data_IF_712505355030
#
_entry.id   IF_712505355030
#
_cell.length_a   1.000
_cell.length_b   1.000
_cell.length_c   1.000
_cell.angle_alpha   90.00
_cell.angle_beta   90.00
_cell.angle_gamma   90.00
#
_symmetry.space_group_name_H-M   'P 1'
#
loop_
_entity.id
_entity.type
_entity.pdbx_description
1 polymer ?
#
# COMPACT_ATOMS: atom_id res chain seq x y z
N UNK A 1 9.85 -27.72 7.68
CA UNK A 1 10.58 -28.32 8.70
C UNK A 1 10.92 -27.31 9.30
N UNK A 2 10.74 -27.58 10.58
CA UNK A 2 10.70 -27.09 11.89
C UNK A 2 12.10 -27.42 12.56
N UNK A 3 12.95 -27.13 13.66
CA UNK A 3 13.42 -27.47 14.39
C UNK A 3 13.69 -26.63 15.49
N UNK A 4 13.62 -26.77 17.10
CA UNK A 4 14.24 -25.71 17.71
C UNK A 4 15.87 -26.17 18.43
N UNK A 5 16.53 -25.23 18.72
CA UNK A 5 17.76 -25.32 19.26
C UNK A 5 17.42 -24.50 20.58
N UNK A 6 18.37 -25.42 21.68
CA UNK A 6 18.47 -24.37 22.77
C UNK A 6 19.20 -25.69 23.33
N UNK A 7 19.69 -24.74 24.42
CA UNK A 7 20.88 -25.02 25.34
C UNK A 7 20.49 -26.62 26.38
N UNK A 8 21.54 -27.12 26.17
CA UNK A 8 21.85 -28.90 26.33
C UNK A 8 21.04 -29.11 27.85
N UNK A 9 20.76 -28.25 28.65
CA UNK A 9 20.22 -28.29 30.43
C UNK A 9 18.99 -27.58 29.94
N UNK A 10 18.40 -27.73 28.72
CA UNK A 10 16.89 -27.26 28.67
C UNK A 10 16.24 -28.02 29.14
N UNK A 11 15.58 -28.69 29.79
CA UNK A 11 14.14 -29.66 30.21
C UNK A 11 13.27 -29.60 28.99
N UNK A 12 12.70 -30.14 28.15
CA UNK A 12 11.48 -30.52 26.99
C UNK A 12 10.63 -31.00 28.04
N UNK A 13 9.36 -30.59 28.51
CA UNK A 13 8.24 -31.06 28.93
C UNK A 13 7.22 -31.74 27.84
N UNK A 14 7.00 -31.16 26.97
CA UNK A 14 5.71 -31.16 25.73
C UNK A 14 6.76 -30.46 24.51
N UNK A 15 6.10 -31.70 23.46
CA UNK A 15 6.51 -31.54 21.76
C UNK A 15 5.32 -31.79 21.51
N UNK A 16 4.18 -31.53 20.58
CA UNK A 16 3.39 -31.75 19.83
C UNK A 16 3.01 -30.61 18.52
N UNK A 17 2.39 -30.86 17.45
CA UNK A 17 1.96 -29.98 16.35
C UNK A 17 1.70 -29.04 16.51
N UNK A 18 1.16 -28.47 17.94
CA UNK A 18 0.54 -27.17 17.36
C UNK A 18 1.42 -26.43 18.95
N UNK A 19 2.58 -27.03 19.95
CA UNK A 19 3.43 -26.83 21.06
C UNK A 19 4.03 -27.03 21.49
N UNK A 20 5.56 -26.25 21.96
CA UNK A 20 6.69 -27.12 22.57
C UNK A 20 6.46 -26.41 23.71
N UNK A 21 6.78 -26.91 24.58
CA UNK A 21 6.76 -26.42 26.06
C UNK A 21 8.34 -26.97 26.56
N UNK A 22 9.12 -26.17 27.49
CA UNK A 22 10.63 -26.58 28.19
C UNK A 22 10.73 -25.43 28.79
N UNK A 23 11.51 -26.13 29.69
CA UNK A 23 12.30 -24.89 31.15
C UNK A 23 13.65 -24.77 30.74
N UNK A 24 14.16 -23.95 31.30
CA UNK A 24 15.82 -23.77 31.57
C UNK A 24 16.10 -23.04 32.67
N UNK A 25 17.44 -22.99 33.39
CA UNK A 25 17.41 -22.12 34.48
C UNK A 25 18.60 -21.66 34.21
N UNK A 26 18.68 -19.87 34.02
CA UNK A 26 19.82 -18.72 33.60
C UNK A 26 19.98 -17.75 34.89
N UNK A 27 20.99 -18.11 35.47
CA UNK A 27 21.46 -17.39 36.42
C UNK A 27 22.13 -16.28 35.98
N UNK A 28 22.40 -14.95 37.23
CA UNK A 28 22.21 -13.81 36.77
C UNK A 28 23.70 -13.75 36.78
N UNK A 29 23.62 -12.95 35.11
CA UNK A 29 25.18 -12.75 34.46
C UNK A 29 25.04 -13.75 33.22
N UNK A 30 24.62 -15.10 33.22
CA UNK A 30 24.55 -15.70 32.13
C UNK A 30 23.68 -15.66 31.14
N UNK A 31 23.87 -16.31 30.09
CA UNK A 31 23.34 -16.42 28.53
C UNK A 31 22.56 -17.21 28.33
N UNK A 32 21.55 -17.60 27.89
CA UNK A 32 20.61 -18.62 27.55
C UNK A 32 20.42 -18.43 26.17
N UNK A 33 20.66 -19.20 24.99
CA UNK A 33 19.95 -18.95 23.25
C UNK A 33 19.40 -20.33 23.18
N UNK A 34 18.24 -19.49 23.14
CA UNK A 34 16.79 -20.64 21.90
C UNK A 34 17.07 -20.17 20.55
N UNK A 35 16.40 -20.83 19.80
CA UNK A 35 16.49 -20.58 17.89
C UNK A 35 15.19 -21.21 17.50
N UNK A 36 14.26 -21.06 16.85
CA UNK A 36 13.33 -21.61 16.14
C UNK A 36 13.80 -21.74 14.95
N UNK A 37 14.32 -23.02 13.93
CA UNK A 37 14.65 -22.93 12.72
C UNK A 37 13.80 -23.38 11.73
N UNK A 38 13.06 -22.83 10.85
CA UNK A 38 12.03 -22.88 9.67
C UNK A 38 12.61 -23.32 8.29
N UNK A 39 12.27 -24.31 7.24
CA UNK A 39 12.58 -23.85 5.98
C UNK A 39 10.82 -24.68 5.41
N UNK A 40 10.89 -24.22 4.17
CA UNK A 40 9.98 -24.89 3.20
C UNK A 40 10.19 -25.40 2.05
N UNK A 41 9.84 -26.64 1.86
CA UNK A 41 10.54 -27.02 0.79
C UNK A 41 11.72 -27.35 -0.40
N UNK A 42 12.66 -26.58 1.13
CA UNK A 42 14.34 -26.92 1.06
C UNK A 42 14.93 -27.08 2.20
N UNK A 43 16.13 -27.81 2.41
CA UNK A 43 17.25 -28.13 2.89
C UNK A 43 17.15 -26.97 4.40
N UNK A 44 16.73 -27.69 5.76
CA UNK A 44 17.14 -26.79 6.75
C UNK A 44 18.42 -26.31 7.10
N UNK A 45 18.98 -25.18 6.85
CA UNK A 45 20.32 -24.93 7.70
C UNK A 45 20.41 -25.25 8.99
N UNK A 46 21.41 -25.60 9.79
CA UNK A 46 21.66 -26.32 11.35
C UNK A 46 22.38 -25.64 11.88
N UNK A 47 22.40 -23.69 11.76
CA UNK A 47 24.23 -23.87 12.86
C UNK A 47 23.87 -24.23 14.10
N UNK A 48 25.46 -24.34 14.46
CA UNK A 48 25.87 -24.51 15.88
C UNK A 48 24.86 -23.26 16.62
N UNK A 49 24.63 -23.56 17.74
CA UNK A 49 23.91 -22.18 18.66
C UNK A 49 25.07 -20.95 19.05
N UNK A 50 26.18 -21.38 18.86
CA UNK A 50 26.82 -20.34 18.84
C UNK A 50 27.36 -19.10 17.85
N UNK A 51 26.64 -19.89 16.80
CA UNK A 51 27.22 -18.92 15.46
C UNK A 51 25.92 -17.87 15.88
N UNK A 52 24.79 -18.28 16.24
CA UNK A 52 23.34 -17.50 15.81
C UNK A 52 23.71 -15.66 15.92
N UNK A 53 24.52 -15.68 17.34
CA UNK A 53 24.75 -14.21 17.02
C UNK A 53 25.92 -13.56 15.92
N UNK A 54 26.25 -14.55 15.57
CA UNK A 54 27.22 -13.66 14.25
C UNK A 54 26.25 -13.55 13.44
N UNK A 55 25.00 -14.46 13.25
CA UNK A 55 23.78 -14.29 12.44
C UNK A 55 23.05 -13.01 12.69
N UNK A 56 22.64 -13.14 14.05
CA UNK A 56 22.11 -11.62 14.33
C UNK A 56 22.90 -10.07 13.74
N UNK A 57 23.91 -10.23 14.01
CA UNK A 57 25.09 -9.16 14.03
C UNK A 57 25.00 -9.06 12.42
N UNK A 58 25.18 -10.39 11.73
CA UNK A 58 25.32 -10.05 10.32
C UNK A 58 24.14 -9.61 9.58
N UNK A 59 22.99 -9.72 9.96
CA UNK A 59 21.49 -9.25 9.53
C UNK A 59 21.43 -7.70 10.05
N UNK A 60 21.85 -7.26 11.54
CA UNK A 60 21.81 -6.03 11.74
C UNK A 60 22.30 -5.08 10.83
N UNK A 61 23.93 -5.39 10.35
CA UNK A 61 24.82 -4.91 9.66
C UNK A 61 23.97 -4.53 8.20
N UNK A 62 23.60 -5.62 7.74
CA UNK A 62 22.80 -5.45 6.44
C UNK A 62 22.14 -4.38 6.50
N UNK A 63 21.19 -4.37 7.71
CA UNK A 63 20.03 -3.50 7.41
C UNK A 63 20.64 -2.26 7.86
N UNK A 64 21.83 -1.88 8.41
CA UNK A 64 21.95 -0.49 8.49
C UNK A 64 23.35 0.06 7.47
N UNK A 65 23.83 -1.36 6.51
CA UNK A 65 24.21 -0.86 5.09
C UNK A 65 23.39 -0.58 4.44
N UNK A 66 22.04 -0.80 4.28
CA UNK A 66 21.06 -0.89 3.23
C UNK A 66 20.50 0.80 3.80
N UNK A 67 19.95 1.44 5.21
CA UNK A 67 19.76 2.87 5.66
C UNK A 67 20.89 3.42 4.75
N UNK A 68 22.14 3.37 5.04
CA UNK A 68 23.04 4.33 4.65
C UNK A 68 23.29 4.91 3.44
N UNK A 69 22.93 3.14 2.41
CA UNK A 69 22.84 3.44 1.29
C UNK A 69 21.61 4.39 0.37
N UNK A 70 20.70 4.50 1.43
CA UNK A 70 19.17 5.49 1.04
C UNK A 70 19.88 6.78 0.81
N UNK A 71 18.95 7.12 -0.25
CA UNK A 71 19.36 9.37 -0.13
C UNK A 71 17.58 9.87 -0.08
N UNK A 72 17.37 10.16 1.54
CA UNK A 72 16.38 10.92 1.75
C UNK A 72 16.66 12.52 2.55
N UNK A 73 16.29 13.50 1.84
CA UNK A 73 16.54 14.51 1.79
C UNK A 73 15.55 14.96 2.47
N UNK A 74 14.88 14.64 3.41
CA UNK A 74 13.58 14.90 4.29
C UNK A 74 14.22 15.59 5.75
N UNK A 75 13.00 16.67 6.61
CA UNK A 75 13.28 17.15 7.57
C UNK A 75 12.79 16.10 8.90
N UNK A 76 12.11 15.00 8.48
CA UNK A 76 11.42 14.17 9.10
C UNK A 76 12.32 12.43 8.36
N UNK A 77 13.77 12.62 8.78
CA UNK A 77 13.87 11.42 8.37
C UNK A 77 13.95 10.46 8.64
N UNK A 78 13.90 10.25 10.19
CA UNK A 78 14.23 9.49 10.94
C UNK A 78 12.92 8.55 10.65
N UNK A 79 11.30 9.25 10.67
CA UNK A 79 10.34 8.66 10.65
C UNK A 79 10.19 8.28 8.87
N UNK A 80 10.45 8.66 7.74
CA UNK A 80 10.97 7.84 6.55
C UNK A 80 11.36 6.93 6.76
N UNK A 81 12.90 6.92 7.23
CA UNK A 81 13.60 5.73 7.00
C UNK A 81 12.89 4.65 8.49
N UNK A 82 11.98 5.09 9.40
CA UNK A 82 11.88 4.05 9.47
C UNK A 82 10.06 3.22 8.79
N UNK A 83 9.55 3.89 8.24
CA UNK A 83 8.34 3.51 7.19
C UNK A 83 8.97 2.84 6.05
N UNK A 84 9.94 3.25 5.83
CA UNK A 84 11.04 2.30 4.51
C UNK A 84 11.40 1.21 4.74
N UNK A 85 12.26 1.07 6.07
CA UNK A 85 12.45 -0.09 6.50
C UNK A 85 11.18 -1.00 7.00
N UNK A 86 9.91 -0.77 7.19
CA UNK A 86 8.65 -1.47 7.44
C UNK A 86 8.21 -1.89 6.07
N UNK A 87 8.86 -0.91 4.92
CA UNK A 87 7.76 -0.98 3.60
C UNK A 87 9.06 -2.12 3.08
N UNK A 88 10.45 -2.26 3.21
CA UNK A 88 11.52 -3.38 2.73
C UNK A 88 11.64 -4.14 3.57
N UNK A 89 10.90 -4.65 4.87
CA UNK A 89 10.10 -6.11 5.36
C UNK A 89 8.95 -6.35 4.39
N UNK A 90 8.10 -5.94 3.90
CA UNK A 90 7.32 -6.09 2.53
C UNK A 90 7.51 -6.83 1.07
N UNK A 91 9.13 -6.49 1.15
CA UNK A 91 9.61 -6.82 0.12
C UNK A 91 10.24 -8.34 -0.16
N UNK A 92 9.33 -8.84 -0.73
CA UNK A 92 10.11 -10.84 -1.11
C UNK A 92 11.52 -11.10 -1.58
N UNK A 93 12.51 -10.93 -0.79
CA UNK A 93 14.10 -11.06 -2.00
C UNK A 93 14.09 -12.14 -3.32
N UNK A 94 12.95 -12.97 -2.87
CA UNK A 94 13.31 -14.18 -4.36
C UNK A 94 12.76 -13.66 -5.88
N UNK A 95 11.72 -12.54 -5.27
CA UNK A 95 10.83 -12.36 -7.25
C UNK A 95 11.08 -10.90 -7.07
N UNK A 96 11.76 -10.03 -5.89
CA UNK A 96 11.16 -8.75 -6.12
C UNK A 96 9.60 -8.12 -5.69
N UNK A 97 8.50 -9.17 -5.53
CA UNK A 97 7.44 -8.83 -5.12
C UNK A 97 7.22 -8.22 -3.90
N UNK A 98 6.33 -7.59 -3.29
CA UNK A 98 5.94 -6.63 -2.43
C UNK A 98 4.59 -7.02 -1.49
N UNK A 99 4.43 -7.43 -0.62
CA UNK A 99 2.97 -7.76 -0.41
C UNK A 99 2.25 -6.42 0.15
N UNK A 100 1.02 -6.42 0.30
CA UNK A 100 0.58 -5.71 1.06
C UNK A 100 0.86 -5.43 2.28
N UNK A 101 0.80 -6.60 3.28
CA UNK A 101 1.19 -7.19 4.61
C UNK A 101 1.90 -7.82 4.74
N UNK A 102 2.17 -7.93 5.96
CA UNK A 102 2.64 -9.59 6.84
C UNK A 102 1.66 -10.45 7.43
N UNK A 103 0.80 -9.96 7.48
CA UNK A 103 -0.50 -10.62 8.56
C UNK A 103 -1.52 -10.90 7.22
N UNK A 104 -2.39 -11.73 8.09
CA UNK A 104 -4.00 -11.72 7.70
C UNK A 104 -4.80 -12.39 8.99
N UNK A 105 -5.97 -12.16 8.47
CA UNK A 105 -7.12 -12.18 9.64
C UNK A 105 -7.01 -10.69 10.68
N UNK A 106 -6.09 -9.97 10.58
CA UNK A 106 -6.16 -9.12 11.52
C UNK A 106 -7.47 -8.18 11.07
N UNK A 107 -8.30 -8.21 12.89
CA UNK A 107 -9.94 -7.42 12.34
C UNK A 107 -9.88 -6.16 11.87
N UNK A 108 -10.52 -5.39 11.19
CA UNK A 108 -10.87 -4.03 10.92
C UNK A 108 -11.80 -3.18 12.12
N UNK A 109 -12.14 -4.03 12.87
CA UNK A 109 -13.23 -4.03 14.07
C UNK A 109 -13.02 -5.09 14.78
N UNK A 110 -12.53 -4.85 16.41
CA UNK A 110 -13.00 -6.01 17.17
C UNK A 110 -14.49 -7.01 16.70
N UNK A 111 -14.09 -8.44 16.90
CA UNK A 111 -15.40 -9.27 16.94
C UNK A 111 -16.14 -8.85 15.26
N UNK A 112 -15.38 -8.06 14.59
CA UNK A 112 -16.23 -8.06 13.49
C UNK A 112 -15.43 -8.96 12.25
N UNK A 113 -16.29 -8.90 11.08
CA UNK A 113 -16.38 -9.90 9.85
C UNK A 113 -14.93 -9.74 8.79
N UNK A 114 -14.71 -8.37 8.67
CA UNK A 114 -13.53 -7.47 8.05
C UNK A 114 -11.83 -8.03 8.76
N UNK A 115 -11.76 -9.25 8.43
CA UNK A 115 -10.74 -9.51 8.61
C UNK A 115 -10.02 -10.41 7.35
N UNK A 116 -9.26 -9.57 6.36
CA UNK A 116 -8.57 -10.14 4.85
C UNK A 116 -7.51 -10.38 5.69
N UNK A 117 -7.00 -11.24 4.45
CA UNK A 117 -5.85 -11.66 4.12
C UNK A 117 -4.50 -10.82 3.12
N UNK A 118 -3.79 -10.31 3.46
CA UNK A 118 -2.71 -9.35 2.89
C UNK A 118 -1.40 -9.74 2.47
N UNK A 119 -1.22 -10.81 2.79
CA UNK A 119 0.08 -11.59 2.13
C UNK A 119 0.66 -11.38 0.65
N UNK A 120 -0.50 -10.96 0.21
CA UNK A 120 -0.06 -11.13 -1.71
C UNK A 120 0.12 -9.57 -1.82
N UNK A 121 0.44 -9.64 -3.01
CA UNK A 121 0.84 -8.38 -3.51
C UNK A 121 0.04 -8.04 -5.09
N UNK A 122 -1.19 -6.56 -4.29
CA UNK A 122 -1.76 -5.67 -5.30
C UNK A 122 -0.90 -4.84 -5.67
N UNK A 123 -1.35 -4.79 -7.16
CA UNK A 123 -1.03 -4.14 -7.96
C UNK A 123 -0.36 -2.41 -8.06
N UNK A 124 -1.35 -2.05 -6.92
CA UNK A 124 -1.97 -0.46 -6.56
C UNK A 124 -0.55 -0.30 -5.74
N UNK A 125 -0.83 -1.34 -4.29
CA UNK A 125 0.44 -1.40 -2.94
C UNK A 125 1.75 -1.37 -3.67
N UNK A 126 1.52 -2.39 -4.57
CA UNK A 126 2.98 -2.41 -4.65
C UNK A 126 3.69 -1.22 -5.95
N UNK A 127 2.85 -1.04 -7.02
CA UNK A 127 3.36 0.02 -7.76
C UNK A 127 3.54 1.72 -6.60
N UNK A 128 2.78 1.62 -5.39
CA UNK A 128 3.00 2.60 -4.38
C UNK A 128 4.18 2.63 -3.89
N UNK A 129 4.42 1.72 -3.27
CA UNK A 129 5.98 1.03 -2.40
C UNK A 129 6.98 1.53 -3.60
N UNK A 130 7.06 1.05 -4.28
CA UNK A 130 7.50 1.36 -5.33
C UNK A 130 8.29 2.78 -5.57
N UNK A 131 7.28 3.38 -5.78
CA UNK A 131 7.12 5.03 -5.65
C UNK A 131 8.23 5.50 -4.69
N UNK A 132 7.79 5.01 -3.70
CA UNK A 132 8.06 5.16 -1.95
C UNK A 132 9.66 4.75 -2.15
N UNK A 133 10.15 3.63 -2.58
CA UNK A 133 11.25 2.95 -2.93
C UNK A 133 12.15 3.99 -4.00
N UNK A 134 11.56 4.73 -4.85
CA UNK A 134 12.29 6.32 -5.62
C UNK A 134 12.62 6.71 -4.72
N UNK A 135 11.47 7.44 -3.82
CA UNK A 135 12.03 8.66 -3.45
C UNK A 135 12.73 8.96 -2.25
N UNK A 136 12.87 7.31 -1.85
CA UNK A 136 14.31 7.19 -0.75
C UNK A 136 15.59 6.64 -1.05
N UNK A 137 15.14 7.29 -2.54
CA UNK A 137 17.23 6.30 -3.04
C UNK A 137 17.56 4.50 -2.92
N UNK A 138 16.15 4.19 -2.52
CA UNK A 138 16.36 2.67 -2.36
C UNK A 138 16.18 1.94 -4.36
N UNK A 139 16.95 2.41 -5.63
CA UNK A 139 16.44 2.22 -6.47
C UNK A 139 16.60 0.49 -6.73
N UNK A 140 17.41 -0.13 -6.40
CA UNK A 140 17.97 -1.54 -6.31
C UNK A 140 16.56 -2.25 -6.40
N UNK A 141 15.63 -1.93 -4.83
CA UNK A 141 14.32 -2.52 -4.93
C UNK A 141 13.62 -1.91 -5.58
N UNK A 142 13.04 -0.93 -5.83
CA UNK A 142 12.37 -0.35 -7.05
C UNK A 142 12.65 -0.80 -8.25
N UNK A 143 13.27 -1.20 -8.75
CA UNK A 143 13.98 -1.75 -9.94
C UNK A 143 13.46 -3.16 -9.88
N UNK A 144 13.72 -3.70 -8.83
CA UNK A 144 13.28 -5.25 -8.65
C UNK A 144 11.56 -5.20 -8.90
N UNK A 145 11.09 -4.25 -7.65
CA UNK A 145 9.73 -4.73 -7.91
C UNK A 145 9.25 -3.99 -9.24
N UNK A 146 9.43 -3.39 -9.98
CA UNK A 146 8.71 -2.89 -10.77
C UNK A 146 9.28 -4.28 -12.35
N UNK A 147 10.56 -4.23 -12.42
CA UNK A 147 10.07 -5.24 -13.01
C UNK A 147 9.60 -6.34 -13.32
N UNK A 148 9.48 -7.24 -11.50
CA UNK A 148 8.61 -8.18 -11.05
C UNK A 148 7.26 -8.20 -11.64
N UNK A 149 7.10 -7.05 -11.14
CA UNK A 149 5.27 -6.35 -11.38
C UNK A 149 4.92 -6.38 -13.07
N UNK A 150 5.99 -5.81 -13.78
CA UNK A 150 5.49 -5.31 -15.24
C UNK A 150 5.63 -6.95 -15.74
N UNK A 151 5.99 -7.48 -15.59
CA UNK A 151 6.45 -9.55 -16.19
C UNK A 151 5.19 -10.01 -15.51
N UNK A 152 4.69 -10.03 -14.71
CA UNK A 152 3.29 -10.46 -14.07
C UNK A 152 2.54 -10.07 -14.44
N UNK A 153 2.18 -8.89 -15.04
CA UNK A 153 0.87 -8.38 -15.42
C UNK A 153 1.37 -8.85 -16.59
N UNK A 154 2.38 -9.17 -17.66
CA UNK A 154 2.98 -9.29 -18.87
C UNK A 154 1.97 -10.45 -18.98
N UNK A 155 2.19 -11.89 -18.20
CA UNK A 155 2.04 -13.26 -18.03
C UNK A 155 0.36 -13.38 -17.63
N UNK A 156 -0.60 -12.74 -17.18
CA UNK A 156 -1.55 -12.65 -16.93
C UNK A 156 -2.93 -11.85 -17.83
N UNK A 157 -2.43 -11.37 -18.92
CA UNK A 157 -3.08 -10.76 -20.23
C UNK A 157 -3.63 -11.52 -20.73
N UNK A 158 -4.98 -11.28 -21.34
CA UNK A 158 -5.76 -9.71 -21.34
C UNK A 158 -6.25 -9.68 -20.04
N UNK A 159 -6.04 -8.20 -19.33
CA UNK A 159 -6.47 -7.40 -18.49
C UNK A 159 -5.86 -7.67 -17.49
N UNK A 160 -5.60 -6.88 -16.03
CA UNK A 160 -4.84 -6.89 -15.02
C UNK A 160 -5.43 -7.49 -13.28
N UNK A 161 -5.88 -8.91 -13.02
CA UNK A 161 -5.99 -8.92 -11.89
C UNK A 161 -5.39 -7.87 -10.75
N UNK A 162 -6.41 -7.48 -9.83
CA UNK A 162 -6.05 -6.70 -8.62
C UNK A 162 -5.13 -7.20 -8.08
N UNK A 163 -4.62 -8.61 -7.69
CA UNK A 163 -3.71 -9.03 -6.41
C UNK A 163 -3.06 -10.15 -7.33
N UNK A 164 -1.85 -10.80 -6.82
CA UNK A 164 -0.90 -11.81 -7.09
C UNK A 164 -0.50 -12.58 -5.63
N UNK A 165 -0.22 -13.44 -5.78
CA UNK A 165 1.04 -14.75 -4.63
C UNK A 165 2.32 -13.80 -5.05
N UNK A 166 3.37 -13.73 -4.31
CA UNK A 166 4.61 -13.38 -4.16
C UNK A 166 5.31 -13.77 -5.26
N UNK A 167 4.75 -15.27 -6.16
CA UNK A 167 5.18 -15.97 -7.01
C UNK A 167 5.13 -15.59 -8.57
N UNK A 168 4.01 -14.68 -8.04
CA UNK A 168 3.37 -13.91 -9.60
C UNK A 168 2.39 -15.11 -9.56
N UNK A 169 1.54 -16.04 -9.33
CA UNK A 169 0.29 -16.32 -10.00
C UNK A 169 -1.07 -15.95 -9.06
N UNK A 170 -1.99 -15.91 -9.45
CA UNK A 170 -3.48 -16.25 -9.35
C UNK A 170 -3.37 -16.37 -7.55
N UNK A 171 -4.26 -15.61 -6.77
CA UNK A 171 -4.37 -15.25 -5.38
C UNK A 171 -5.57 -16.42 -5.49
N UNK A 172 -5.71 -17.16 -4.32
CA UNK A 172 -7.00 -18.74 -4.39
C UNK A 172 -8.08 -17.96 -3.54
N UNK A 173 -9.13 -18.37 -3.79
CA UNK A 173 -10.46 -18.19 -3.74
C UNK A 173 -10.52 -18.11 -1.73
N UNK A 174 -11.37 -17.76 -0.95
CA UNK A 174 -11.00 -17.44 0.19
C UNK A 174 -11.52 -18.82 1.15
N UNK A 175 -11.22 -19.04 2.06
CA UNK A 175 -10.94 -20.40 2.72
C UNK A 175 -11.10 -20.32 4.57
N UNK A 176 -11.82 -20.13 5.09
CA UNK A 176 -11.52 -20.31 6.76
C UNK A 176 -10.98 -21.37 7.23
N UNK A 177 -10.21 -20.52 8.35
CA UNK A 177 -9.33 -21.83 9.11
C UNK A 177 -10.32 -21.72 10.72
N UNK A 178 -10.50 -22.87 11.10
CA UNK A 178 -10.97 -22.89 12.15
C UNK A 178 -10.38 -23.05 13.59
N UNK A 179 -9.64 -21.46 13.73
CA UNK A 179 -8.75 -21.30 14.88
C UNK A 179 -9.44 -19.94 15.89
N UNK A 180 -9.47 -19.28 16.79
CA UNK A 180 -10.19 -18.65 17.48
C UNK A 180 -9.88 -17.11 17.19
N UNK A 181 -8.53 -16.85 16.06
CA UNK A 181 -8.72 -15.75 15.79
C UNK A 181 -8.07 -14.74 16.85
N UNK A 182 -7.58 -13.50 15.96
CA UNK A 182 -7.45 -12.52 17.02
C UNK A 182 -8.14 -11.42 17.95
N UNK A 183 -7.96 -11.42 19.46
CA UNK A 183 -9.22 -11.20 20.34
C UNK A 183 -10.73 -11.73 20.23
N UNK A 184 -10.78 -13.09 19.57
CA UNK A 184 -11.86 -13.85 19.46
C UNK A 184 -12.64 -13.42 17.66
N UNK A 185 -12.01 -12.48 17.17
CA UNK A 185 -12.53 -11.72 16.18
C UNK A 185 -12.60 -13.39 14.75
N UNK A 186 -13.70 -13.23 14.11
CA UNK A 186 -13.92 -14.41 13.45
C UNK A 186 -14.32 -13.60 12.12
N UNK A 187 -14.52 -14.83 10.83
CA UNK A 187 -13.76 -15.85 10.60
C UNK A 187 -12.18 -15.30 10.51
N UNK A 188 -11.24 -16.29 10.73
CA UNK A 188 -10.10 -16.31 10.31
C UNK A 188 -10.14 -16.78 9.08
N UNK A 189 -9.89 -16.27 7.74
CA UNK A 189 -9.76 -16.55 6.30
C UNK A 189 -8.13 -16.34 5.78
N UNK A 190 -7.83 -16.95 4.99
CA UNK A 190 -6.95 -17.03 4.11
C UNK A 190 -7.30 -17.23 2.49
N UNK A 191 -6.36 -16.53 1.12
CA UNK A 191 -7.02 -16.40 -0.11
C UNK A 191 -7.82 -14.74 -0.09
N UNK A 192 -7.90 -14.36 -0.76
CA UNK A 192 -8.61 -13.15 -1.24
C UNK A 192 -9.66 -13.46 -2.31
N UNK A 193 -10.84 -12.84 -1.94
CA UNK A 193 -11.88 -12.54 -3.40
C UNK A 193 -11.65 -11.61 -4.61
N UNK A 194 -10.38 -10.80 -4.10
CA UNK A 194 -10.50 -9.51 -5.26
C UNK A 194 -9.58 -9.95 -6.32
N UNK A 195 -9.10 -11.03 -6.63
CA UNK A 195 -8.52 -11.61 -7.91
C UNK A 195 -9.60 -11.30 -9.44
N UNK A 196 -10.63 -11.76 -8.98
CA UNK A 196 -11.62 -11.65 -10.33
C UNK A 196 -12.20 -10.23 -10.43
N UNK A 197 -12.27 -9.55 -9.37
CA UNK A 197 -12.26 -8.02 -9.61
C UNK A 197 -12.05 -6.90 -10.71
N UNK A 198 -12.82 -6.57 -11.03
CA UNK A 198 -12.50 -5.39 -12.24
C UNK A 198 -12.48 -3.75 -11.66
N UNK A 199 -10.96 -3.47 -11.90
CA UNK A 199 -10.14 -2.44 -11.09
C UNK A 199 -9.90 -1.56 -12.01
N UNK A 200 -10.46 -0.32 -12.54
CA UNK A 200 -9.83 0.20 -13.67
C UNK A 200 -8.96 1.48 -13.22
N UNK A 201 -8.98 1.83 -12.08
CA UNK A 201 -7.58 2.40 -11.66
C UNK A 201 -6.38 2.13 -11.84
N UNK A 202 -6.10 0.74 -11.79
CA UNK A 202 -4.53 0.31 -12.08
C UNK A 202 -4.19 0.93 -12.74
N UNK A 203 -4.59 0.85 -14.15
CA UNK A 203 -4.03 1.67 -15.57
C UNK A 203 -3.60 3.04 -14.77
N UNK A 204 -3.89 3.72 -14.03
CA UNK A 204 -3.19 4.77 -13.42
C UNK A 204 -1.83 4.79 -12.76
N UNK A 205 -2.27 3.50 -11.91
CA UNK A 205 -0.79 3.56 -10.61
C UNK A 205 0.11 2.75 -11.31
N UNK A 206 0.21 1.83 -12.43
CA UNK A 206 1.02 1.50 -13.34
C UNK A 206 1.94 2.30 -14.16
N UNK A 207 1.07 3.21 -15.18
CA UNK A 207 1.52 4.47 -16.10
C UNK A 207 2.17 5.02 -15.05
N UNK A 208 1.87 5.83 -13.98
CA UNK A 208 2.56 6.74 -13.16
C UNK A 208 3.50 6.46 -12.40
N UNK A 209 3.62 4.62 -11.84
CA UNK A 209 4.76 3.99 -11.61
C UNK A 209 5.86 3.97 -13.02
N UNK A 210 5.56 3.59 -14.24
CA UNK A 210 6.55 3.65 -15.24
C UNK A 210 6.99 4.77 -15.60
N UNK A 211 6.01 5.91 -14.90
CA UNK A 211 6.68 7.08 -15.44
C UNK A 211 7.93 7.31 -14.33
N UNK A 212 7.65 6.94 -13.25
CA UNK A 212 8.26 8.01 -12.49
C UNK A 212 10.16 6.96 -12.23
N UNK A 213 9.55 5.57 -12.91
CA UNK A 213 11.07 5.01 -12.62
C UNK A 213 11.66 5.67 -14.00
N UNK A 214 11.12 6.30 -15.33
CA UNK A 214 12.02 7.13 -15.86
C UNK A 214 12.75 8.32 -16.29
N UNK A 215 11.99 8.83 -15.15
CA UNK A 215 12.51 9.86 -14.53
C UNK A 215 13.13 10.15 -13.10
N UNK A 216 13.65 8.60 -12.50
CA UNK A 216 14.76 8.44 -12.03
C UNK A 216 16.00 7.91 -12.62
N UNK A 217 15.68 8.38 -14.35
CA UNK A 217 16.84 7.51 -15.35
C UNK A 217 16.70 5.74 -15.75
N UNK A 218 15.42 5.60 -15.48
CA UNK A 218 15.85 3.95 -16.08
C UNK A 218 15.21 4.20 -17.19
N UNK A 219 15.42 3.04 -18.13
CA UNK A 219 15.30 2.80 -19.60
C UNK A 219 13.95 1.62 -19.80
N UNK A 220 13.46 1.60 -20.34
CA UNK A 220 11.98 0.70 -20.57
C UNK A 220 12.96 -0.04 -21.59
N UNK A 221 12.94 -1.58 -21.32
CA UNK A 221 12.86 -2.70 -22.59
C UNK A 221 11.58 -2.72 -23.21
N UNK A 222 11.75 -3.18 -25.00
CA UNK A 222 10.81 -2.77 -25.82
C UNK A 222 9.54 -3.55 -25.18
N UNK A 223 9.34 -4.76 -24.20
CA UNK A 223 8.36 -5.96 -23.56
C UNK A 223 7.75 -5.16 -22.79
N UNK A 224 8.10 -4.10 -21.85
CA UNK A 224 7.55 -3.51 -21.00
C UNK A 224 6.64 -2.31 -21.91
N UNK A 225 8.23 -1.16 -22.48
CA UNK A 225 7.06 -0.32 -23.07
C UNK A 225 5.68 -1.02 -24.66
N UNK A 226 5.95 -1.95 -24.74
CA UNK A 226 4.76 -2.64 -25.61
C UNK A 226 3.67 -2.99 -24.36
N UNK A 227 3.44 -3.42 -23.81
CA UNK A 227 2.66 -3.96 -22.31
C UNK A 227 2.26 -2.40 -21.95
N UNK A 228 2.65 -1.45 -21.80
CA UNK A 228 2.76 0.19 -21.38
C UNK A 228 1.38 0.24 -22.34
N UNK A 229 1.78 0.58 -23.74
CA UNK A 229 0.82 1.57 -24.85
C UNK A 229 -0.26 0.19 -25.03
N UNK A 230 -0.10 -1.01 -24.66
CA UNK A 230 -1.64 -1.89 -24.79
C UNK A 230 -2.70 -1.37 -23.43
N UNK A 231 -2.17 -1.18 -21.92
CA UNK A 231 -2.54 -0.82 -20.84
C UNK A 231 -3.42 0.82 -21.43
N UNK A 232 -2.55 1.86 -22.21
CA UNK A 232 -3.32 2.77 -21.96
C UNK A 232 -4.32 2.77 -23.52
N UNK A 233 -4.15 1.85 -24.39
CA UNK A 233 -5.12 1.82 -25.21
C UNK A 233 -6.06 1.24 -24.92
N UNK A 234 -6.64 0.29 -23.50
CA UNK A 234 -7.57 -0.25 -22.90
C UNK A 234 -7.91 0.47 -22.14
N UNK A 235 -7.27 1.15 -21.19
CA UNK A 235 -7.71 2.33 -20.84
C UNK A 235 -8.33 3.19 -21.08
N UNK A 236 -8.53 3.76 -22.38
CA UNK A 236 -9.24 4.56 -23.11
C UNK A 236 -10.52 3.55 -24.16
N UNK A 237 -10.17 2.98 -23.94
CA UNK A 237 -11.19 1.39 -24.52
C UNK A 237 -12.67 1.47 -23.09
N UNK A 238 -12.14 1.21 -21.91
CA UNK A 238 -12.86 0.27 -20.82
C UNK A 238 -13.05 1.87 -19.56
N UNK A 239 -12.50 2.63 -19.48
CA UNK A 239 -12.80 4.02 -18.64
C UNK A 239 -14.38 4.01 -18.17
N UNK A 240 -15.38 4.17 -19.43
CA UNK A 240 -16.52 4.08 -19.15
C UNK A 240 -17.30 2.63 -18.31
N UNK A 241 -16.53 2.18 -18.00
CA UNK A 241 -17.41 0.71 -17.54
C UNK A 241 -17.41 1.20 -15.72
N UNK A 242 -18.16 0.52 -15.34
CA UNK A 242 -18.32 0.03 -14.04
C UNK A 242 -17.39 -0.53 -13.52
N UNK A 243 -16.95 -0.38 -12.28
CA UNK A 243 -15.68 -1.05 -11.35
C UNK A 243 -15.96 -1.17 -10.08
N UNK A 244 -14.77 -1.96 -9.19
CA UNK A 244 -15.22 -2.49 -7.91
C UNK A 244 -14.62 -0.96 -7.50
N UNK A 245 -14.01 0.04 -7.75
CA UNK A 245 -13.43 1.27 -7.22
C UNK A 245 -12.09 1.07 -6.26
N UNK A 246 -11.64 2.04 -5.74
CA UNK A 246 -10.31 1.74 -5.05
C UNK A 246 -10.40 1.19 -4.09
N UNK A 247 -11.53 0.71 -3.44
CA UNK A 247 -11.66 0.37 -2.32
C UNK A 247 -12.21 -1.30 -2.43
N UNK A 248 -11.79 -2.16 -4.10
CA UNK A 248 -12.36 -3.18 -4.17
C UNK A 248 -13.69 -3.98 -3.61
N UNK A 249 -14.90 -3.00 -3.58
CA UNK A 249 -16.29 -3.00 -3.23
C UNK A 249 -17.11 -3.68 -3.98
N UNK A 250 -18.08 -4.49 -3.89
CA UNK A 250 -19.21 -4.99 -4.35
C UNK A 250 -19.89 -4.93 -5.79
N UNK A 251 -20.16 -3.85 -5.27
CA UNK A 251 -20.98 -2.95 -6.33
C UNK A 251 -20.69 -2.11 -7.30
N UNK A 252 -20.71 -2.24 -8.48
CA UNK A 252 -19.66 -1.67 -9.53
C UNK A 252 -20.64 -0.47 -9.91
N UNK A 253 -19.64 0.34 -9.71
CA UNK A 253 -19.96 1.87 -10.04
C UNK A 253 -19.18 2.63 -10.85
N UNK A 254 -19.70 3.99 -11.58
CA UNK A 254 -18.60 4.72 -11.82
C UNK A 254 -17.77 5.28 -10.61
N UNK A 255 -16.79 4.90 -9.97
CA UNK A 255 -16.41 5.75 -9.20
C UNK A 255 -15.19 6.77 -9.39
N UNK A 256 -15.52 8.19 -8.44
CA UNK A 256 -14.86 8.88 -9.06
C UNK A 256 -13.34 9.01 -9.09
N UNK A 257 -13.01 8.02 -8.49
CA UNK A 257 -11.00 7.88 -8.18
C UNK A 257 -10.83 7.01 -9.33
N UNK A 258 -11.57 6.07 -9.63
CA UNK A 258 -11.07 5.09 -10.87
C UNK A 258 -11.14 5.59 -12.30
N UNK A 259 -11.98 7.10 -12.06
CA UNK A 259 -11.88 8.08 -13.50
C UNK A 259 -10.89 8.80 -13.25
N UNK A 260 -10.53 9.01 -12.29
CA UNK A 260 -9.22 10.06 -11.96
C UNK A 260 -7.83 9.46 -12.50
N UNK A 261 -7.77 8.49 -11.80
CA UNK A 261 -6.49 7.34 -12.25
C UNK A 261 -6.92 6.98 -13.92
N UNK A 262 -7.87 6.49 -14.31
CA UNK A 262 -7.73 6.56 -15.72
C UNK A 262 -7.50 7.89 -16.26
N UNK A 263 -7.64 8.64 -16.13
CA UNK A 263 -7.66 9.86 -17.02
C UNK A 263 -5.80 10.56 -16.67
N UNK A 264 -5.16 10.11 -15.32
CA UNK A 264 -4.14 9.99 -15.07
C UNK A 264 -2.99 9.32 -16.27
N UNK A 265 -3.92 8.39 -15.96
CA UNK A 265 -3.12 7.07 -17.01
C UNK A 265 -2.61 7.31 -18.41
N UNK A 266 -4.19 7.75 -18.77
CA UNK A 266 -3.94 8.77 -20.58
C UNK A 266 -2.94 9.89 -20.40
N UNK A 267 -2.87 10.90 -19.62
CA UNK A 267 -2.24 11.69 -19.49
C UNK A 267 -0.84 11.18 -19.70
N UNK A 268 -0.07 10.46 -18.54
CA UNK A 268 1.18 9.59 -18.72
C UNK A 268 1.40 8.52 -19.74
N UNK A 269 0.59 8.31 -20.51
CA UNK A 269 0.35 7.74 -21.97
C UNK A 269 0.97 8.75 -22.78
N UNK A 270 0.34 9.71 -22.79
CA UNK A 270 0.63 11.03 -23.79
C UNK A 270 2.45 11.36 -23.69
N UNK A 271 2.63 11.75 -22.11
CA UNK A 271 3.98 12.35 -22.02
C UNK A 271 4.94 11.42 -22.13
N UNK A 272 4.62 9.64 -22.22
CA UNK A 272 5.97 8.88 -22.04
C UNK A 272 5.93 8.61 -23.96
N UNK A 273 4.82 8.95 -24.82
CA UNK A 273 4.91 8.57 -26.34
C UNK A 273 5.31 10.26 -26.94
N UNK A 274 5.06 11.31 -26.17
CA UNK A 274 5.84 12.13 -26.80
C UNK A 274 6.90 12.76 -26.63
N UNK A 275 7.36 11.72 -25.36
CA UNK A 275 9.06 11.62 -25.09
C UNK A 275 9.83 10.74 -25.81
N UNK A 276 9.26 10.02 -26.67
CA UNK A 276 9.40 8.47 -27.19
C UNK A 276 10.03 7.72 -26.38
N UNK A 277 9.46 7.09 -25.30
CA UNK A 277 9.24 6.28 -24.47
C UNK A 277 8.59 4.98 -24.71
N UNK A 278 7.32 5.10 -25.35
CA UNK A 278 6.57 4.14 -25.91
C UNK A 278 5.79 4.91 -27.26
N UNK A 279 5.24 4.06 -28.34
CA UNK A 279 4.97 4.58 -29.62
C UNK A 279 3.75 5.62 -29.55
N UNK A 280 3.79 6.35 -30.88
CA UNK A 280 2.58 7.56 -30.45
C UNK A 280 1.59 7.13 -31.32
N UNK A 281 1.70 5.65 -32.05
CA UNK A 281 0.83 5.59 -32.68
C UNK A 281 -1.26 5.39 -32.17
N UNK A 282 -0.94 5.92 -31.13
CA UNK A 282 -2.59 6.18 -30.59
C UNK A 282 -2.49 7.77 -30.13
N UNK A 283 -1.47 8.13 -30.05
CA UNK A 283 -1.39 9.51 -29.15
C UNK A 283 -2.77 10.58 -28.98
N UNK A 284 -3.49 10.84 -30.52
CA UNK A 284 -4.39 11.32 -30.59
C UNK A 284 -5.61 11.05 -30.41
N UNK A 285 -5.93 10.09 -30.01
CA UNK A 285 -6.95 9.12 -29.21
C UNK A 285 -6.85 9.04 -28.17
N UNK A 286 -5.64 8.88 -27.39
CA UNK A 286 -5.19 9.01 -25.96
C UNK A 286 -5.23 10.33 -25.30
N UNK A 287 -5.03 12.01 -26.34
CA UNK A 287 -5.21 13.18 -26.04
C UNK A 287 -6.75 13.41 -25.98
N UNK A 288 -7.49 12.70 -26.71
CA UNK A 288 -9.27 13.34 -27.30
C UNK A 288 -9.85 12.36 -25.26
N UNK A 289 -9.65 11.12 -25.33
CA UNK A 289 -10.23 10.37 -24.07
C UNK A 289 -9.89 10.78 -22.83
N UNK A 290 -8.09 11.21 -22.53
CA UNK A 290 -8.23 12.07 -21.37
C UNK A 290 -8.81 13.67 -21.25
N UNK A 291 -9.01 14.63 -22.29
CA UNK A 291 -9.74 15.28 -22.29
C UNK A 291 -11.34 15.02 -21.97
N UNK A 292 -12.09 14.06 -22.53
CA UNK A 292 -13.27 13.45 -21.85
C UNK A 292 -13.68 13.12 -20.66
N UNK A 293 -12.79 12.40 -20.31
CA UNK A 293 -12.62 11.75 -18.87
C UNK A 293 -12.74 12.54 -17.87
N UNK A 294 -11.95 13.76 -18.03
CA UNK A 294 -11.79 15.50 -17.39
C UNK A 294 -13.08 15.92 -17.12
N UNK A 295 -13.56 15.92 -18.38
CA UNK A 295 -14.80 17.04 -18.74
C UNK A 295 -15.80 15.86 -17.82
N UNK A 296 -16.07 14.55 -17.76
CA UNK A 296 -17.03 13.59 -17.55
C UNK A 296 -17.22 14.11 -15.93
N UNK A 297 -15.76 13.87 -15.84
CA UNK A 297 -15.58 14.02 -13.60
C UNK A 297 -16.28 15.11 -13.41
N UNK A 298 -16.02 16.23 -14.39
CA UNK A 298 -16.42 17.49 -13.75
C UNK A 298 -18.22 17.75 -13.69
N UNK A 299 -18.57 16.55 -15.12
CA UNK A 299 -20.28 16.82 -15.08
C UNK A 299 -21.11 16.06 -14.32
N UNK A 300 -20.31 15.05 -13.83
CA UNK A 300 -21.15 13.50 -12.93
C UNK A 300 -20.72 13.30 -11.74
N UNK A 301 -19.94 13.70 -11.69
CA UNK A 301 -18.47 13.69 -9.97
C UNK A 301 -18.79 14.52 -9.11
N UNK A 302 -18.80 15.54 -9.42
CA UNK A 302 -19.22 16.97 -8.59
C UNK A 302 -20.81 16.99 -8.01
N UNK A 303 -21.00 17.11 -6.83
CA UNK A 303 -22.34 17.82 -5.80
C UNK A 303 -22.12 18.64 -5.31
N UNK A 304 -23.22 19.72 -5.94
CA UNK A 304 -23.60 21.11 -5.13
C UNK A 304 -23.90 21.22 -3.88
N UNK A 305 -24.85 20.46 -4.11
CA UNK A 305 -24.97 20.33 -2.57
C UNK A 305 -24.11 20.02 -1.42
N UNK A 306 -22.85 19.38 -1.55
CA UNK A 306 -21.82 19.17 -0.82
C UNK A 306 -21.05 19.86 -0.83
N UNK A 307 -20.54 20.72 -2.07
CA UNK A 307 -19.40 21.55 -2.92
C UNK A 307 -18.20 20.51 -3.08
N UNK A 308 -18.92 19.17 -3.21
CA UNK A 308 -17.36 18.40 -3.03
C UNK A 308 -17.37 17.54 -4.24
N UNK A 309 -16.53 16.95 -4.94
CA UNK A 309 -15.93 15.59 -5.44
C UNK A 309 -17.11 14.21 -4.56
N UNK A 310 -17.70 13.33 -5.32
CA UNK A 310 -18.56 12.58 -4.36
C UNK A 310 -17.92 10.66 -4.61
N UNK A 311 -17.86 10.06 -3.94
CA UNK A 311 -17.14 8.98 -4.10
C UNK A 311 -17.30 7.86 -5.64
N UNK A 312 -18.92 8.53 -6.19
CA UNK A 312 -19.03 7.76 -7.50
C UNK A 312 -20.24 8.40 -7.94
N UNK A 313 -20.31 8.60 -9.45
CA UNK A 313 -21.33 9.42 -9.94
C UNK A 313 -22.63 9.24 -9.23
N UNK A 314 -23.44 10.23 -9.36
CA UNK A 314 -25.30 10.53 -9.14
C UNK A 314 -24.98 9.93 -7.41
N UNK A 315 -23.99 9.73 -6.34
CA UNK A 315 -24.49 9.75 -4.92
C UNK A 315 -23.95 11.07 -4.04
N UNK A 316 -24.21 11.18 -3.36
CA UNK A 316 -24.07 11.86 -2.39
C UNK A 316 -22.82 11.73 -1.28
N UNK A 317 -22.20 10.65 -1.42
CA UNK A 317 -21.43 10.07 -0.80
C UNK A 317 -19.74 10.16 -0.66
N UNK A 318 -19.23 10.78 0.25
CA UNK A 318 -17.95 10.81 0.44
C UNK A 318 -17.03 9.87 0.36
N UNK A 319 -15.23 10.07 -0.34
CA UNK A 319 -14.63 9.39 -0.05
C UNK A 319 -13.00 9.73 0.26
N UNK A 320 -12.39 9.34 0.80
CA UNK A 320 -11.41 9.47 1.45
C UNK A 320 -10.20 9.59 0.24
N UNK A 321 -10.04 8.44 -0.86
CA UNK A 321 -9.02 8.29 -1.22
C UNK A 321 -8.77 9.17 -2.19
N UNK A 322 -10.12 10.65 -2.94
CA UNK A 322 -9.44 11.37 -3.36
C UNK A 322 -8.80 12.50 -3.06
N UNK A 323 -8.31 12.51 -1.99
CA UNK A 323 -6.57 13.27 -1.69
C UNK A 323 -5.76 12.60 -2.08
N UNK A 324 -5.44 11.06 -2.68
CA UNK A 324 -4.52 11.21 -4.04
C UNK A 324 -4.58 12.05 -5.43
N UNK A 325 -5.46 12.33 -5.45
CA UNK A 325 -5.74 13.15 -6.48
C UNK A 325 -5.03 14.30 -6.50
N UNK A 326 -4.84 14.85 -5.33
CA UNK A 326 -3.73 16.15 -5.54
C UNK A 326 -2.75 15.63 -5.76
N UNK A 327 -1.90 14.59 -5.74
CA UNK A 327 -0.44 13.98 -6.32
C UNK A 327 -0.97 13.69 -7.79
N UNK A 328 -2.27 13.40 -7.78
CA UNK A 328 -2.16 12.94 -9.43
C UNK A 328 -2.52 14.47 -10.17
N UNK A 329 -2.78 15.47 -10.03
CA UNK A 329 -2.67 16.48 -10.62
C UNK A 329 -3.81 17.24 -11.12
N UNK A 330 -4.97 16.36 -10.26
CA UNK A 330 -6.54 16.96 -10.41
C UNK A 330 -6.68 18.47 -9.47
N UNK A 331 -5.75 18.49 -8.55
CA UNK A 331 -5.84 19.78 -7.82
C UNK A 331 -4.97 20.96 -8.61
N UNK A 332 -4.23 20.40 -9.80
CA UNK A 332 -3.83 21.68 -10.11
C UNK A 332 -4.62 22.11 -11.60
N UNK A 333 -5.51 20.96 -12.24
CA UNK A 333 -6.52 21.32 -13.14
C UNK A 333 -7.94 22.09 -12.53
N UNK A 334 -8.17 21.94 -11.13
CA UNK A 334 -9.61 22.12 -10.64
C UNK A 334 -9.30 22.75 -8.69
N UNK A 335 -8.16 23.49 -8.46
CA UNK A 335 -7.78 23.82 -7.12
C UNK A 335 -9.11 24.50 -6.61
N UNK A 336 -9.72 25.34 -6.90
CA UNK A 336 -11.14 25.29 -6.27
C UNK A 336 -11.95 24.59 -5.24
N UNK A 337 -12.73 23.77 -6.85
CA UNK A 337 -12.94 22.61 -6.41
C UNK A 337 -12.66 21.33 -5.42
N UNK A 338 -11.62 21.43 -5.36
CA UNK A 338 -10.67 20.03 -4.74
C UNK A 338 -10.13 20.55 -3.23
N UNK A 339 -10.00 21.97 -3.21
CA UNK A 339 -9.87 22.34 -1.59
C UNK A 339 -11.28 22.31 -1.32
N UNK A 340 -12.53 22.81 -1.86
CA UNK A 340 -13.73 22.56 -1.30
C UNK A 340 -14.22 21.17 -0.85
N UNK A 341 -13.64 19.79 -2.31
CA UNK A 341 -13.64 18.82 -1.61
C UNK A 341 -12.84 17.83 -0.44
N UNK A 342 -12.15 18.47 -0.07
CA UNK A 342 -10.80 18.22 0.95
C UNK A 342 -11.70 18.21 2.34
N UNK A 343 -12.06 20.17 1.76
CA UNK A 343 -12.94 20.55 3.61
C UNK A 343 -14.05 19.93 3.68
N UNK A 344 -15.00 19.22 2.65
CA UNK A 344 -15.89 18.36 3.10
C UNK A 344 -15.77 17.47 3.35
N UNK A 345 -14.58 16.48 3.08
CA UNK A 345 -13.74 15.57 3.43
C UNK A 345 -13.22 15.43 5.28
N UNK A 346 -12.80 16.51 5.41
CA UNK A 346 -12.85 17.33 6.79
C UNK A 346 -13.87 17.22 7.67
N UNK A 347 -15.24 17.82 6.91
CA UNK A 347 -16.22 18.31 8.36
C UNK A 347 -17.53 16.64 8.22
N UNK A 348 -17.11 15.95 7.29
CA UNK A 348 -17.55 14.86 7.53
C UNK A 348 -17.30 13.08 7.45
N UNK A 349 -15.69 13.03 7.21
CA UNK A 349 -14.99 11.80 7.72
C UNK A 349 -13.85 11.92 8.21
N UNK A 350 -13.74 13.10 9.32
CA UNK A 350 -13.14 13.15 10.02
C UNK A 350 -13.41 12.70 11.26
N UNK A 351 -12.92 11.80 12.48
CA UNK A 351 -12.96 11.09 13.45
C UNK A 351 -13.07 12.88 14.76
N UNK A 352 -13.43 12.56 15.87
CA UNK A 352 -13.84 13.61 17.10
C UNK A 352 -12.59 14.63 17.68
N UNK A 353 -11.39 14.06 17.17
CA UNK A 353 -9.79 14.67 16.80
C UNK A 353 -9.77 15.91 15.74
N UNK A 354 -10.12 15.26 14.18
CA UNK A 354 -10.53 15.98 13.45
C UNK A 354 -9.47 15.35 12.59
N UNK A 355 -8.49 14.87 13.12
CA UNK A 355 -7.20 14.15 12.63
C UNK A 355 -7.11 13.03 11.74
N UNK A 356 -7.80 12.21 11.81
CA UNK A 356 -8.05 10.36 11.47
C UNK A 356 -9.36 10.44 10.88
N UNK A 357 -9.14 10.05 9.57
CA UNK A 357 -10.47 10.01 8.80
C UNK A 357 -10.98 8.59 8.16
N UNK A 358 -12.22 8.00 7.86
CA UNK A 358 -12.42 6.99 7.86
C UNK A 358 -12.80 6.80 5.66
N UNK A 359 -12.44 5.44 5.34
CA UNK A 359 -12.36 5.27 4.27
C UNK A 359 -13.32 6.23 3.22
N UNK A 360 -14.66 6.33 3.72
CA UNK A 360 -15.88 7.13 2.93
C UNK A 360 -17.48 6.82 3.66
N UNK A 361 -18.40 7.50 3.90
CA UNK A 361 -19.14 7.92 4.18
C UNK A 361 -19.86 6.65 4.36
N UNK A 362 -20.20 6.30 5.63
CA UNK A 362 -20.89 5.31 6.52
C UNK A 362 -20.06 4.48 7.27
N UNK A 363 -18.47 4.14 7.41
CA UNK A 363 -17.44 3.51 7.48
C UNK A 363 -17.75 3.75 9.31
N UNK A 364 -17.82 5.05 9.65
CA UNK A 364 -17.79 5.34 10.74
C UNK A 364 -18.58 3.77 12.22
N UNK A 365 -19.19 3.59 11.68
CA UNK A 365 -20.34 2.03 12.70
C UNK A 365 -19.76 0.82 11.94
N UNK A 366 -18.64 0.62 11.22
CA UNK A 366 -18.08 -0.89 10.84
C UNK A 366 -16.43 -0.98 10.70
N UNK A 367 -16.24 0.25 10.48
CA UNK A 367 -14.94 -0.17 10.98
C UNK A 367 -13.61 1.22 11.76
N UNK A 368 -12.34 0.73 11.89
CA UNK A 368 -11.59 1.95 12.46
C UNK A 368 -11.58 3.15 11.20
N UNK A 369 -10.56 4.12 11.82
CA UNK A 369 -10.50 5.39 11.15
C UNK A 369 -8.77 4.57 9.87
N UNK A 370 -8.98 5.08 8.35
CA UNK A 370 -7.71 4.63 8.27
C UNK A 370 -7.03 5.55 8.10
N UNK A 371 -5.38 5.00 8.28
CA UNK A 371 -4.21 5.27 8.73
C UNK A 371 -3.71 5.91 7.13
N UNK A 372 -3.82 5.05 6.09
CA UNK A 372 -3.30 6.28 5.10
C UNK A 372 -4.17 7.20 4.43
N UNK A 373 -5.33 7.78 4.67
CA UNK A 373 -6.03 8.27 4.39
C UNK A 373 -5.98 9.60 5.40
N UNK A 374 -5.94 9.95 6.41
CA UNK A 374 -4.85 11.03 7.14
C UNK A 374 -3.81 11.33 6.73
N UNK A 375 -2.99 10.19 6.24
CA UNK A 375 -1.42 10.82 5.97
C UNK A 375 -1.88 11.44 4.16
N UNK A 376 -3.22 10.88 3.86
CA UNK A 376 -3.36 11.35 2.19
C UNK A 376 -3.53 13.02 2.35
N UNK A 377 -4.55 13.05 3.41
CA UNK A 377 -4.63 14.50 3.65
C UNK A 377 -3.88 15.29 4.08
N UNK A 378 -2.91 14.73 5.11
CA UNK A 378 -1.39 15.43 5.04
C UNK A 378 -0.51 15.86 3.54
N UNK A 379 -0.72 15.14 2.81
CA UNK A 379 0.03 15.24 1.41
C UNK A 379 -1.21 16.52 0.88
N UNK A 380 -2.29 16.11 0.65
CA UNK A 380 -3.28 17.33 -0.10
C UNK A 380 -2.79 18.72 0.98
N UNK A 381 -3.00 18.75 1.92
CA UNK A 381 -2.46 20.28 2.43
C UNK A 381 -0.79 20.56 1.96
N UNK A 382 0.05 20.20 2.46
CA UNK A 382 1.26 19.86 1.94
C UNK A 382 1.08 20.47 -0.01
N UNK A 383 0.92 19.84 -0.64
CA UNK A 383 0.63 19.93 -2.08
C UNK A 383 0.02 21.16 -2.48
N UNK A 384 -1.45 21.70 -1.87
CA UNK A 384 -2.20 23.01 -1.60
C UNK A 384 -1.11 24.07 -1.20
N UNK A 385 -0.24 23.73 -0.45
CA UNK A 385 0.56 24.71 -0.07
C UNK A 385 0.00 25.35 1.48
N UNK A 386 -0.55 24.52 2.05
CA UNK A 386 -1.08 24.95 3.24
C UNK A 386 -0.02 24.33 4.18
N UNK A 387 0.86 24.20 4.45
CA UNK A 387 1.96 23.51 5.04
C UNK A 387 1.48 24.04 7.02
N UNK A 388 1.89 24.64 7.02
CA UNK A 388 1.21 24.82 8.98
C UNK A 388 0.39 23.75 9.38
N UNK A 389 -0.93 23.62 8.76
CA UNK A 389 -1.55 22.14 8.95
C UNK A 389 -1.44 21.22 8.62
N UNK A 390 -0.46 20.88 7.12
CA UNK A 390 0.32 19.71 6.94
C UNK A 390 1.14 19.10 7.91
N UNK A 391 1.94 20.18 8.74
CA UNK A 391 2.92 20.09 9.64
C UNK A 391 2.43 19.86 10.79
N UNK A 392 1.22 20.43 11.39
CA UNK A 392 0.03 19.82 12.70
C UNK A 392 -0.41 18.42 12.42
N UNK A 393 -0.75 18.26 11.29
CA UNK A 393 -1.49 17.08 10.78
C UNK A 393 -0.75 15.53 10.83
N UNK A 394 0.72 15.74 10.51
CA UNK A 394 1.31 14.85 10.75
C UNK A 394 2.50 14.69 11.73
N UNK A 395 2.14 15.73 12.62
CA UNK A 395 2.85 15.64 13.81
C UNK A 395 1.87 14.91 15.09
N UNK A 396 0.29 15.47 15.12
CA UNK A 396 -0.82 14.81 15.51
C UNK A 396 -0.40 12.87 15.29
N UNK A 397 -0.73 12.68 14.19
CA UNK A 397 -0.82 11.25 13.43
C UNK A 397 0.44 10.58 14.13
N UNK A 398 1.85 10.97 13.77
CA UNK A 398 2.72 9.93 14.26
C UNK A 398 2.59 9.91 15.71
N UNK A 399 2.50 10.83 16.35
CA UNK A 399 1.98 10.47 17.96
C UNK A 399 1.01 9.49 18.54
N UNK A 400 0.13 9.42 17.69
CA UNK A 400 -0.73 8.29 17.64
C UNK A 400 -0.79 6.99 17.48
N UNK A 401 -0.31 6.93 15.97
CA UNK A 401 -0.82 5.54 15.58
C UNK A 401 0.26 4.69 15.39
N UNK A 402 1.26 4.49 16.06
CA UNK A 402 2.57 4.08 15.64
C UNK A 402 3.31 3.52 17.16
N UNK A 403 3.04 1.89 16.96
CA UNK A 403 3.83 1.29 17.77
C UNK A 403 5.01 1.78 18.57
N UNK A 404 5.36 1.37 19.81
CA UNK A 404 7.02 1.41 19.66
C UNK A 404 8.11 0.95 19.57
N UNK A 405 8.01 0.15 17.94
CA UNK A 405 9.43 0.64 17.43
C UNK A 405 8.92 1.17 15.72
N UNK A 406 7.91 2.18 16.04
CA UNK A 406 7.26 2.63 14.44
C UNK A 406 6.72 2.07 13.35
N UNK A 407 6.15 0.94 14.01
CA UNK A 407 4.86 0.45 12.99
C UNK A 407 3.91 1.21 13.09
N UNK A 408 2.94 0.64 11.94
CA UNK A 408 1.68 1.39 11.77
C UNK A 408 0.87 -0.06 11.37
N UNK A 409 -0.46 -0.46 11.81
CA UNK A 409 -1.60 -1.09 11.08
C UNK A 409 -1.97 -0.68 9.68
N UNK A 410 -3.04 -1.08 9.63
CA UNK A 410 -4.00 -0.53 8.49
C UNK A 410 -4.91 0.93 8.66
N UNK A 411 -5.41 0.60 10.19
CA UNK A 411 -6.50 0.98 10.85
C UNK A 411 -6.20 1.51 12.53
N UNK A 412 -6.90 2.95 12.66
CA UNK A 412 -6.93 2.96 14.03
C UNK A 412 -8.12 3.03 14.92
N UNK A 413 -8.48 2.71 15.78
CA UNK A 413 -9.79 2.47 16.66
C UNK A 413 -9.45 4.17 17.32
N UNK A 414 -10.29 4.62 16.88
CA UNK A 414 -10.24 6.11 17.70
C UNK A 414 -11.02 6.39 19.01
N UNK A 415 -11.85 5.11 19.02
CA UNK A 415 -12.41 4.82 20.52
C UNK A 415 -11.87 4.02 21.47
N UNK A 416 -11.13 3.11 21.22
CA UNK A 416 -10.41 2.52 22.06
C UNK A 416 -8.70 2.54 21.81
N UNK A 417 -8.49 3.56 21.37
CA UNK A 417 -6.84 4.18 20.80
C UNK A 417 -5.70 3.21 20.51
N UNK A 418 -6.23 2.18 19.55
CA UNK A 418 -5.41 0.78 19.69
C UNK A 418 -5.26 0.70 17.83
N UNK A 419 -4.55 0.09 17.66
CA UNK A 419 -4.32 -0.79 16.28
C UNK A 419 -5.33 -1.69 15.34
N UNK A 420 -5.66 -1.39 14.29
CA UNK A 420 -7.01 -2.36 13.91
C UNK A 420 -6.02 -2.43 12.51
N UNK A 421 -6.84 -4.06 11.88
CA UNK A 421 -6.42 -4.57 10.65
C UNK A 421 -4.90 -5.01 10.47
N UNK A 422 -4.48 -5.24 9.18
CA UNK A 422 -3.33 -5.77 9.33
C UNK A 422 -2.06 -4.96 9.51
N UNK A 423 -0.44 -5.77 9.98
CA UNK A 423 0.26 -4.98 10.21
C UNK A 423 1.62 -5.85 9.98
N UNK A 424 2.64 -5.11 9.53
CA UNK A 424 2.69 -3.67 9.27
C UNK A 424 2.07 -3.25 7.97
N UNK A 425 1.15 -2.24 7.97
CA UNK A 425 0.45 -2.22 6.29
C UNK A 425 1.31 -1.34 5.42
N UNK A 426 1.47 -1.48 4.44
CA UNK A 426 2.41 -0.91 2.94
C UNK A 426 1.47 0.65 3.15
N UNK A 427 0.53 0.70 2.55
CA UNK A 427 -0.11 1.95 2.60
C UNK A 427 -0.02 3.02 3.41
N UNK A 428 -0.27 2.61 4.90
CA UNK A 428 0.29 3.65 5.99
C UNK A 428 1.65 4.08 5.91
N UNK A 429 2.84 3.27 5.76
CA UNK A 429 4.03 3.41 5.63
C UNK A 429 4.26 4.21 4.46
N UNK A 430 3.69 3.70 3.48
CA UNK A 430 4.02 4.82 1.89
C UNK A 430 3.91 5.91 2.00
N UNK A 431 2.30 5.62 2.98
CA UNK A 431 1.60 7.38 2.58
C UNK A 431 1.98 7.93 3.83
N UNK A 432 2.51 8.15 4.94
CA UNK A 432 3.85 8.44 5.59
C UNK A 432 4.89 9.15 5.31
N UNK A 433 5.79 8.14 4.39
CA UNK A 433 6.69 8.52 3.42
C UNK A 433 6.66 9.95 2.57
N UNK A 434 5.08 9.54 1.58
CA UNK A 434 4.92 11.10 0.60
C UNK A 434 3.80 11.97 1.54
N UNK A 435 3.51 12.03 2.42
CA UNK A 435 3.02 13.03 3.44
C UNK A 435 4.48 13.83 4.05
N UNK A 436 5.57 13.41 4.55
CA UNK A 436 6.57 14.28 5.12
C UNK A 436 7.50 14.90 3.97
N UNK A 437 7.47 14.28 2.72
CA UNK A 437 8.21 15.20 1.95
C UNK A 437 7.48 16.69 1.35
N UNK A 438 5.83 16.22 1.07
CA UNK A 438 4.81 16.95 1.10
C UNK A 438 5.23 18.32 1.95
N UNK A 439 5.33 17.64 3.76
CA UNK A 439 5.73 19.09 4.67
C UNK A 439 6.67 19.49 4.14
N UNK A 440 7.83 19.06 3.40
CA UNK A 440 8.68 19.48 3.30
C UNK A 440 9.03 21.03 2.48
N UNK A 441 7.46 20.21 1.34
CA UNK A 441 7.64 21.07 0.00
C UNK A 441 8.52 20.84 -0.70
N UNK A 442 8.38 19.53 -0.98
CA UNK A 442 9.56 18.47 -2.00
C UNK A 442 9.23 17.85 -2.70
#
# INVERSE_FOLDING_TARGET
MTMLRYPEDTIIERVDDREVKGRMHVGAGQRALVALLASQDEVLPVPPLQDIDTRIDRSDREWQQWVADLHCDSRQRREVICSALALKFLWFSPTGAIAAAVTASLPERLGGDKNWDYRYAWVRDAAYIIKAFLRVGALPDAKAGFSWLMTTIGRHRPGVPPCYTLRGERVEQERYIDVPGYHGSQPVRVGNTATDQLQTCVYGDVMEMASRMIEAGHILDPATARLLFELADECADRWMRKDCGFWELEELQHYTMSKVECWMALRRACELAEKGHITQARLPRWQRERDRILQWIDDHCWHEGKESYVMHAGSDRLDASLMLASRFGLADVRRERFVATRDAMCRELCDASGDLLWRYSGMQQCEGTFISCAFWMVEAYGLLGERDEAERLFHSLLSRVRNDVGLMPEMWDPFGEQGLGNTPQGLSHLALIHAAFAVDGN
#
